data_IF_536729226275
#
_entry.id   IF_536729226275
#
_cell.length_a   1.000
_cell.length_b   1.000
_cell.length_c   1.000
_cell.angle_alpha   90.00
_cell.angle_beta   90.00
_cell.angle_gamma   90.00
#
_symmetry.space_group_name_H-M   'P 1'
#
loop_
_entity.id
_entity.type
_entity.pdbx_description
1 polymer ?
#
# COMPACT_ATOMS: atom_id res chain seq x y z
N UNK A 1 -16.84 53.15 11.66
CA UNK A 1 -16.29 51.55 11.98
C UNK A 1 -15.28 51.17 10.80
N UNK A 2 -13.97 51.23 11.06
CA UNK A 2 -12.88 49.86 10.23
C UNK A 2 -13.04 48.66 11.21
N UNK A 3 -13.08 47.77 9.96
CA UNK A 3 -13.00 46.62 10.33
C UNK A 3 -11.56 46.34 10.26
N UNK A 4 -10.90 45.74 10.94
CA UNK A 4 -9.58 45.50 11.18
C UNK A 4 -9.48 43.92 10.32
N UNK A 5 -8.92 43.95 8.89
CA UNK A 5 -7.67 43.23 8.31
C UNK A 5 -6.70 42.44 9.58
N UNK A 6 -7.42 41.43 9.98
CA UNK A 6 -6.15 40.60 10.72
C UNK A 6 -4.67 40.54 9.93
N UNK A 7 -3.64 41.00 10.72
CA UNK A 7 -2.60 40.81 10.10
C UNK A 7 -1.64 39.63 10.02
N UNK A 8 -2.43 38.63 10.35
CA UNK A 8 -2.48 37.42 10.06
C UNK A 8 -2.30 36.52 8.50
N UNK A 9 -3.54 37.80 7.72
CA UNK A 9 -3.97 37.18 6.49
C UNK A 9 -3.18 37.60 5.50
N UNK A 10 -2.35 38.58 6.02
CA UNK A 10 -1.22 39.43 5.04
C UNK A 10 -0.25 38.54 5.20
N UNK A 11 -0.10 37.87 6.51
CA UNK A 11 1.43 36.54 6.19
C UNK A 11 1.70 35.89 5.59
N UNK A 12 0.40 35.28 4.94
CA UNK A 12 0.10 33.77 4.16
C UNK A 12 0.51 33.95 2.23
N UNK A 13 0.82 35.58 1.77
CA UNK A 13 1.08 35.57 0.93
C UNK A 13 2.53 35.80 0.28
N UNK A 14 3.80 35.83 1.50
CA UNK A 14 4.63 36.00 1.86
C UNK A 14 5.35 34.74 1.67
N UNK A 15 5.06 33.36 1.26
CA UNK A 15 5.57 32.03 1.61
C UNK A 15 5.91 31.66 -0.25
N UNK A 16 7.58 31.17 -0.09
CA UNK A 16 7.95 30.79 -1.76
C UNK A 16 8.61 31.34 -2.23
N UNK A 17 9.15 32.82 -1.75
CA UNK A 17 10.06 33.35 -2.76
C UNK A 17 11.55 32.08 -2.82
N UNK A 18 11.39 30.93 -2.82
CA UNK A 18 12.68 29.95 -3.07
C UNK A 18 13.13 30.48 -3.99
N UNK A 19 14.44 31.28 -4.14
CA UNK A 19 15.64 31.23 -4.94
C UNK A 19 15.44 30.46 -5.83
N UNK A 20 15.30 30.39 -7.20
CA UNK A 20 15.41 29.46 -8.23
C UNK A 20 16.58 28.69 -7.64
N UNK A 21 17.02 27.71 -9.03
CA UNK A 21 18.20 27.21 -8.66
C UNK A 21 19.14 27.95 -9.96
N UNK A 22 19.61 29.14 -10.15
CA UNK A 22 19.64 29.57 -11.92
C UNK A 22 20.96 28.46 -12.04
N UNK A 23 21.09 28.53 -13.26
CA UNK A 23 22.68 28.07 -14.15
C UNK A 23 22.72 29.52 -14.99
N UNK A 24 23.83 29.77 -14.80
CA UNK A 24 24.09 31.29 -15.58
C UNK A 24 24.95 30.83 -16.32
N UNK A 25 25.47 29.64 -16.82
CA UNK A 25 26.32 29.37 -18.16
C UNK A 25 27.12 27.78 -18.62
N UNK A 26 26.47 27.38 -19.44
CA UNK A 26 26.75 26.13 -19.92
C UNK A 26 27.99 25.21 -19.04
N UNK A 27 29.18 26.25 -18.14
CA UNK A 27 30.09 25.97 -17.28
C UNK A 27 29.67 26.09 -15.97
N UNK A 28 29.51 25.23 -15.52
CA UNK A 28 28.97 24.99 -14.20
C UNK A 28 30.19 25.76 -13.00
N UNK A 29 29.58 26.53 -12.27
CA UNK A 29 28.95 25.53 -10.87
C UNK A 29 28.32 25.90 -10.05
N UNK A 30 27.07 25.75 -9.20
CA UNK A 30 26.56 25.44 -7.91
C UNK A 30 24.76 26.06 -7.62
N UNK A 31 23.85 25.52 -8.67
CA UNK A 31 22.82 25.92 -7.97
C UNK A 31 21.56 24.73 -8.73
N UNK A 32 22.09 23.41 -9.39
CA UNK A 32 21.15 22.32 -9.66
C UNK A 32 21.67 21.49 -7.86
N UNK A 33 20.60 21.25 -7.08
CA UNK A 33 20.60 20.72 -5.66
C UNK A 33 19.47 19.59 -5.81
N UNK A 34 20.34 18.37 -6.06
CA UNK A 34 19.97 16.74 -5.63
C UNK A 34 19.02 17.04 -4.22
N UNK A 35 17.81 16.47 -4.25
CA UNK A 35 17.57 14.98 -5.74
C UNK A 35 17.07 15.27 -6.57
N UNK A 36 16.32 16.82 -6.61
CA UNK A 36 15.07 17.13 -7.34
C UNK A 36 15.90 17.21 -9.17
N UNK A 37 16.89 17.67 -9.49
CA UNK A 37 17.79 18.27 -10.24
C UNK A 37 18.86 17.17 -10.67
N UNK A 38 18.93 17.06 -12.00
CA UNK A 38 20.46 17.20 -12.82
C UNK A 38 21.31 17.85 -12.36
N UNK A 39 22.44 17.01 -12.38
CA UNK A 39 23.82 18.34 -12.34
C UNK A 39 24.33 18.69 -14.06
N UNK A 40 23.37 18.61 -15.05
CA UNK A 40 22.68 19.90 -16.33
C UNK A 40 21.73 19.92 -16.24
N UNK A 41 22.01 21.41 -17.03
CA UNK A 41 21.48 22.74 -17.32
C UNK A 41 21.35 22.24 -18.89
N UNK A 42 19.82 22.96 -19.65
CA UNK A 42 19.16 23.30 -20.56
C UNK A 42 19.07 24.50 -20.65
N UNK A 43 19.44 25.54 -21.27
CA UNK A 43 19.08 26.69 -21.74
C UNK A 43 18.77 27.70 -20.29
N UNK A 44 19.81 27.73 -19.63
CA UNK A 44 20.06 28.19 -18.04
C UNK A 44 18.98 27.61 -16.73
N UNK A 45 18.67 26.48 -17.30
CA UNK A 45 17.74 25.74 -16.64
C UNK A 45 17.86 24.70 -15.89
N UNK A 46 17.91 24.45 -14.74
CA UNK A 46 18.09 22.77 -14.18
C UNK A 46 17.48 21.74 -14.77
N UNK A 47 17.41 20.74 -15.58
CA UNK A 47 17.09 19.68 -15.58
C UNK A 47 16.35 18.85 -14.75
N UNK A 48 15.10 18.07 -14.73
CA UNK A 48 14.45 17.65 -13.83
C UNK A 48 15.32 16.11 -13.91
N UNK A 49 15.17 15.68 -12.54
CA UNK A 49 15.78 14.18 -12.39
C UNK A 49 14.78 12.77 -13.06
N UNK A 50 15.28 12.19 -13.31
CA UNK A 50 14.30 10.73 -13.84
C UNK A 50 13.23 10.45 -13.11
N UNK A 51 11.76 10.87 -14.02
CA UNK A 51 11.01 10.02 -13.34
C UNK A 51 9.97 11.50 -13.00
N UNK A 52 10.91 12.72 -12.66
CA UNK A 52 10.00 13.64 -12.53
C UNK A 52 9.39 14.83 -13.14
N UNK A 53 8.64 15.24 -13.73
CA UNK A 53 8.20 16.24 -14.78
C UNK A 53 8.12 17.83 -14.24
N UNK A 54 8.78 18.45 -15.20
CA UNK A 54 8.92 20.19 -15.23
C UNK A 54 7.45 20.73 -14.92
N UNK A 55 7.40 21.75 -14.33
CA UNK A 55 5.78 22.80 -14.00
C UNK A 55 5.62 23.26 -15.43
N UNK A 56 4.83 23.25 -15.48
CA UNK A 56 4.12 24.18 -16.98
C UNK A 56 4.95 25.60 -17.60
N UNK A 57 5.51 26.67 -16.22
CA UNK A 57 6.43 27.14 -16.34
C UNK A 57 7.64 26.60 -16.90
N UNK A 58 8.52 26.17 -16.21
CA UNK A 58 9.73 25.08 -16.50
C UNK A 58 10.34 25.25 -15.42
N UNK A 59 9.82 26.23 -14.39
CA UNK A 59 10.96 26.61 -12.74
C UNK A 59 11.14 25.70 -11.60
N UNK A 60 10.22 24.26 -12.08
CA UNK A 60 10.49 23.62 -10.99
C UNK A 60 10.14 21.81 -11.00
N UNK A 61 10.96 21.39 -10.37
CA UNK A 61 10.51 20.03 -11.06
C UNK A 61 9.37 19.00 -10.02
N UNK A 62 8.25 18.73 -10.50
CA UNK A 62 7.44 18.00 -9.59
C UNK A 62 7.15 16.29 -9.52
N UNK A 63 7.34 15.62 -8.28
CA UNK A 63 6.72 14.52 -8.47
C UNK A 63 5.73 13.83 -9.04
N UNK A 64 5.50 12.88 -9.88
CA UNK A 64 4.86 12.16 -10.68
C UNK A 64 3.72 11.43 -9.48
N UNK A 65 2.60 11.82 -9.59
CA UNK A 65 1.65 11.14 -9.04
C UNK A 65 1.98 9.74 -8.99
N UNK A 66 2.76 8.87 -8.02
CA UNK A 66 1.88 7.49 -8.37
C UNK A 66 1.20 6.81 -7.89
N UNK A 67 1.02 5.62 -8.82
CA UNK A 67 -0.36 4.91 -8.63
C UNK A 67 -0.13 3.68 -7.34
N UNK A 68 -1.34 2.95 -6.93
CA UNK A 68 -1.25 2.00 -5.81
C UNK A 68 -2.30 1.05 -7.41
N UNK A 69 -1.08 -0.26 -6.89
CA UNK A 69 -1.90 -1.03 -7.57
C UNK A 69 -2.12 -2.39 -6.22
N UNK A 70 -3.38 -3.08 -6.70
CA UNK A 70 -3.37 -4.07 -5.74
C UNK A 70 -3.73 -4.93 -6.57
N UNK A 71 -2.95 -5.89 -6.22
CA UNK A 71 -2.88 -7.15 -7.05
C UNK A 71 -4.56 -8.23 -6.82
N UNK A 72 -5.09 -7.87 -6.00
CA UNK A 72 -6.47 -7.91 -5.58
C UNK A 72 -7.56 -7.25 -6.64
N UNK A 73 -7.07 -6.22 -7.09
CA UNK A 73 -7.83 -5.36 -8.02
C UNK A 73 -8.86 -5.92 -8.73
N UNK A 74 -10.55 -6.23 -8.51
CA UNK A 74 -11.52 -6.56 -9.05
C UNK A 74 -11.95 -8.23 -8.53
N UNK A 75 -11.20 -8.41 -7.40
CA UNK A 75 -11.34 -9.52 -6.89
C UNK A 75 -11.60 -9.24 -4.89
N UNK A 76 -12.58 -9.86 -4.19
CA UNK A 76 -12.88 -9.59 -3.05
C UNK A 76 -11.72 -9.73 -2.24
N UNK A 77 -11.69 -8.97 -0.59
CA UNK A 77 -11.03 -9.24 -0.07
C UNK A 77 -11.51 -10.43 1.04
N UNK A 78 -10.91 -11.37 1.54
CA UNK A 78 -11.66 -11.80 2.66
C UNK A 78 -10.61 -11.75 3.57
N UNK A 79 -12.00 -12.07 4.79
CA UNK A 79 -11.08 -11.72 6.51
C UNK A 79 -9.81 -13.05 6.17
N UNK A 80 -9.33 -13.04 7.02
CA UNK A 80 -7.90 -13.63 7.90
C UNK A 80 -6.78 -14.75 6.72
N UNK A 81 -6.70 -13.20 5.03
CA UNK A 81 -5.76 -13.58 4.30
C UNK A 81 -4.89 -12.19 4.30
N UNK A 82 -4.16 -12.61 3.76
CA UNK A 82 -2.82 -11.02 3.94
C UNK A 82 -2.70 -11.11 2.32
N UNK A 83 -3.05 -9.54 2.35
CA UNK A 83 -3.09 -8.81 1.24
C UNK A 83 -1.73 -8.25 0.76
N UNK A 84 -1.50 -7.73 -0.45
CA UNK A 84 -0.39 -6.77 -0.74
C UNK A 84 -0.92 -5.34 -2.03
N UNK A 85 -0.52 -4.29 -1.53
CA UNK A 85 -0.59 -3.38 -1.97
C UNK A 85 0.27 -3.14 -2.58
N UNK A 86 0.95 -1.88 -3.64
CA UNK A 86 1.92 -1.67 -4.46
C UNK A 86 2.01 -0.37 -5.01
N UNK A 87 3.04 0.44 -4.17
CA UNK A 87 2.67 1.98 -5.01
C UNK A 87 3.61 1.85 -5.81
N UNK A 88 3.27 2.29 -6.97
CA UNK A 88 4.35 2.56 -8.24
C UNK A 88 4.58 4.08 -7.99
N UNK A 89 6.02 3.92 -8.53
CA UNK A 89 6.26 5.67 -9.33
C UNK A 89 7.46 5.50 -10.28
N UNK A 90 7.59 5.90 -10.90
CA UNK A 90 9.21 5.90 -11.91
C UNK A 90 10.00 6.79 -11.37
N UNK A 91 9.93 7.61 -9.76
CA UNK A 91 11.06 8.03 -9.62
C UNK A 91 11.97 7.29 -8.17
N UNK A 92 13.05 7.13 -8.57
CA UNK A 92 14.22 6.32 -7.75
C UNK A 92 14.24 6.88 -6.27
N UNK A 93 14.84 6.84 -5.26
CA UNK A 93 15.11 7.57 -4.35
C UNK A 93 14.01 7.59 -3.02
N UNK A 94 12.55 7.32 -3.35
CA UNK A 94 11.76 8.25 -3.13
C UNK A 94 11.64 7.40 -1.18
N UNK A 95 11.33 8.41 -0.39
CA UNK A 95 10.75 7.72 0.84
C UNK A 95 8.75 7.26 0.70
N UNK A 96 8.13 6.36 1.05
CA UNK A 96 7.17 5.90 1.10
C UNK A 96 6.40 5.75 2.46
N UNK A 97 4.73 6.66 2.42
CA UNK A 97 3.95 6.45 3.50
C UNK A 97 2.82 6.46 2.86
N UNK A 98 2.12 5.46 4.05
CA UNK A 98 0.76 4.60 3.71
C UNK A 98 0.19 5.22 4.67
N UNK A 99 -1.26 5.61 3.94
CA UNK A 99 -2.23 6.17 4.79
C UNK A 99 -3.76 4.69 4.94
N UNK A 100 -4.22 4.44 5.85
CA UNK A 100 -5.56 4.11 6.08
C UNK A 100 -6.56 4.55 6.63
N UNK A 101 -7.77 4.63 5.17
CA UNK A 101 -8.61 5.80 5.66
C UNK A 101 -7.88 7.11 5.97
N UNK A 102 -7.71 7.89 7.10
CA UNK A 102 -7.44 9.27 7.07
C UNK A 102 -6.20 8.99 8.19
N UNK A 103 -6.15 7.88 8.93
CA UNK A 103 -4.85 7.85 9.63
C UNK A 103 -3.75 7.04 8.93
N UNK A 104 -2.29 7.86 9.28
CA UNK A 104 -1.40 7.25 8.58
C UNK A 104 -0.77 5.82 9.61
N UNK A 105 -0.03 5.12 8.43
CA UNK A 105 0.49 3.79 8.94
C UNK A 105 1.69 3.78 9.49
N UNK A 106 1.97 3.86 10.51
CA UNK A 106 3.30 4.64 10.94
C UNK A 106 4.73 3.57 10.86
N UNK A 107 5.59 3.56 10.82
CA UNK A 107 6.74 2.81 9.67
C UNK A 107 6.81 2.26 8.44
N UNK A 108 5.39 1.92 8.01
CA UNK A 108 4.84 2.20 6.65
C UNK A 108 5.58 2.36 5.78
N UNK A 109 6.78 2.22 5.25
CA UNK A 109 7.91 2.93 4.29
C UNK A 109 8.40 2.69 3.47
N UNK A 110 8.09 1.12 3.14
CA UNK A 110 8.11 0.22 1.86
C UNK A 110 7.55 0.62 0.72
N UNK A 111 7.91 0.49 -0.63
CA UNK A 111 6.93 0.57 -1.87
C UNK A 111 5.55 -0.36 -2.29
N UNK A 112 5.71 -1.42 -0.66
CA UNK A 112 4.79 -2.21 -0.92
C UNK A 112 3.85 -2.12 0.96
N UNK A 113 2.60 -2.24 0.94
CA UNK A 113 2.40 -2.48 2.21
C UNK A 113 1.35 -3.76 2.59
N UNK A 114 1.56 -4.64 3.37
CA UNK A 114 0.79 -6.09 3.53
C UNK A 114 -0.51 -5.71 4.54
N UNK A 115 -1.62 -5.47 4.23
CA UNK A 115 -2.55 -6.13 4.97
C UNK A 115 -2.70 -7.13 5.61
N UNK A 116 -2.14 -7.61 6.73
CA UNK A 116 -2.31 -8.72 7.33
C UNK A 116 -3.32 -9.25 8.22
N UNK A 117 -3.86 -10.53 8.10
CA UNK A 117 -4.73 -11.50 8.77
C UNK A 117 -6.06 -10.21 8.42
N UNK A 118 -6.55 -9.84 7.55
CA UNK A 118 -7.30 -9.00 7.02
C UNK A 118 -8.54 -9.20 7.89
N UNK A 119 -9.23 -7.92 8.32
CA UNK A 119 -10.47 -7.96 9.24
C UNK A 119 -11.63 -7.27 8.76
N UNK A 120 -12.53 -6.78 8.95
CA UNK A 120 -13.87 -6.22 8.35
C UNK A 120 -13.14 -4.36 8.46
N UNK A 121 -12.40 -4.19 9.58
CA UNK A 121 -11.71 -2.92 9.88
C UNK A 121 -10.92 -2.37 8.72
N UNK A 122 -10.25 -3.72 7.94
CA UNK A 122 -9.39 -3.03 6.95
C UNK A 122 -10.39 -3.00 5.33
N UNK A 123 -11.38 -2.93 5.51
CA UNK A 123 -12.41 -2.24 4.76
C UNK A 123 -12.69 -1.17 4.15
N UNK A 124 -11.55 0.03 3.99
CA UNK A 124 -11.51 1.26 3.75
C UNK A 124 -10.50 1.76 2.70
N UNK A 125 -10.83 2.87 2.55
CA UNK A 125 -9.65 3.49 1.29
C UNK A 125 -7.85 3.71 1.79
N UNK A 126 -6.99 3.28 0.54
CA UNK A 126 -5.58 3.05 0.99
C UNK A 126 -5.32 4.49 0.21
N UNK A 127 -4.40 5.10 0.60
CA UNK A 127 -3.69 5.76 -0.11
C UNK A 127 -1.77 5.90 -0.01
N UNK A 128 -1.37 5.88 -0.81
CA UNK A 128 0.48 6.31 -0.81
C UNK A 128 0.37 7.49 -1.33
N UNK A 129 1.37 7.83 -0.10
CA UNK A 129 2.60 9.01 -0.34
C UNK A 129 3.70 8.94 -1.17
N UNK A 130 4.54 9.94 -2.11
CA UNK A 130 6.33 9.38 -2.13
C UNK A 130 6.14 10.91 -1.51
N UNK A 131 7.77 10.76 -0.98
CA UNK A 131 8.32 11.94 -1.00
C UNK A 131 9.97 11.83 -0.98
N UNK A 132 10.29 13.01 -1.56
CA UNK A 132 12.24 13.06 -2.22
C UNK A 132 12.47 14.91 -1.85
N UNK A 133 13.75 15.20 -1.61
CA UNK A 133 13.63 16.44 -1.50
C UNK A 133 12.65 17.58 -0.88
N UNK A 134 12.47 17.40 0.48
CA UNK A 134 10.96 17.98 0.48
C UNK A 134 9.63 17.84 0.19
N UNK A 135 9.50 17.80 -1.33
CA UNK A 135 8.52 17.30 -2.09
C UNK A 135 7.69 16.00 -2.09
N UNK A 136 6.67 16.29 -2.29
CA UNK A 136 5.08 15.16 -1.79
C UNK A 136 4.58 15.01 -3.05
N UNK A 137 4.24 13.84 -3.38
CA UNK A 137 2.84 13.38 -4.10
C UNK A 137 2.14 12.24 -3.78
N UNK A 138 0.70 12.20 -3.77
CA UNK A 138 -0.38 11.35 -3.16
C UNK A 138 -0.61 10.92 -4.40
N UNK A 139 -0.70 9.41 -4.28
CA UNK A 139 -1.51 8.88 -5.30
C UNK A 139 -3.34 8.78 -4.83
N UNK A 140 -4.00 8.38 -6.08
CA UNK A 140 -5.70 8.43 -5.83
C UNK A 140 -5.44 7.68 -4.39
N UNK A 141 -6.96 7.34 -4.40
CA UNK A 141 -7.36 6.14 -3.02
C UNK A 141 -7.30 4.82 -4.04
N UNK A 142 -7.35 3.78 -3.19
CA UNK A 142 -7.58 2.64 -3.68
C UNK A 142 -8.80 2.06 -2.83
N UNK A 143 -10.05 1.93 -3.11
CA UNK A 143 -10.92 0.81 -1.90
C UNK A 143 -10.91 -0.53 -1.99
N UNK A 144 -10.65 -0.42 -0.43
CA UNK A 144 -10.64 -2.21 -0.12
C UNK A 144 -11.91 -2.53 0.40
N UNK A 145 -12.46 -3.93 -0.02
CA UNK A 145 -13.89 -4.37 0.32
C UNK A 145 -13.53 -5.47 0.93
N UNK A 146 -13.86 -6.07 2.36
CA UNK A 146 -13.31 -7.14 2.53
C UNK A 146 -15.05 -8.00 3.11
N UNK A 147 -14.77 -8.93 2.51
CA UNK A 147 -15.91 -9.87 3.34
C UNK A 147 -15.63 -11.50 4.10
N UNK A 148 -16.52 -11.85 4.51
CA UNK A 148 -16.37 -13.38 5.19
C UNK A 148 -15.54 -14.23 3.94
N UNK A 149 -15.26 -15.30 4.01
CA UNK A 149 -15.20 -16.06 2.96
C UNK A 149 -16.38 -17.07 3.63
N UNK A 150 -16.56 -18.20 2.27
CA UNK A 150 -17.69 -19.36 2.15
C UNK A 150 -18.43 -18.98 1.15
N UNK A 151 -19.20 -19.88 0.78
CA UNK A 151 -20.43 -19.72 -0.49
C UNK A 151 -21.24 -19.02 -0.37
N UNK A 152 -21.47 -17.94 -0.98
CA UNK A 152 -22.73 -17.01 -1.26
C UNK A 152 -24.07 -17.57 -1.37
N UNK A 153 -25.06 -17.15 0.20
CA UNK A 153 -26.18 -17.98 0.27
C UNK A 153 -27.25 -16.91 0.08
N UNK A 154 -28.49 -17.05 0.15
CA UNK A 154 -29.63 -16.46 0.67
C UNK A 154 -30.38 -17.33 1.55
N UNK A 155 -30.33 -18.66 1.45
CA UNK A 155 -31.33 -19.22 2.47
C UNK A 155 -30.37 -20.54 2.99
N UNK A 156 -30.32 -21.45 3.79
CA UNK A 156 -29.65 -22.64 4.23
C UNK A 156 -30.01 -23.71 3.17
N UNK A 157 -31.04 -23.54 1.92
CA UNK A 157 -30.52 -24.47 0.89
C UNK A 157 -29.99 -24.28 0.39
N UNK A 158 -29.38 -23.19 0.29
CA UNK A 158 -27.65 -23.00 -0.87
C UNK A 158 -26.80 -23.56 -0.13
N UNK A 159 -26.57 -24.26 1.00
CA UNK A 159 -25.44 -24.54 1.98
C UNK A 159 -25.30 -25.80 2.05
N UNK A 160 -26.54 -26.84 0.58
CA UNK A 160 -26.21 -28.05 0.58
C UNK A 160 -24.58 -29.03 0.23
N UNK A 161 -24.29 -29.79 0.56
CA UNK A 161 -23.56 -30.59 0.18
C UNK A 161 -22.76 -31.32 1.56
N UNK A 162 -21.39 -32.23 1.17
CA UNK A 162 -20.92 -32.70 2.65
C UNK A 162 -20.18 -32.24 3.56
N UNK A 163 -19.71 -30.58 2.64
CA UNK A 163 -18.57 -29.69 2.92
C UNK A 163 -18.97 -28.72 3.89
N UNK A 164 -20.21 -28.61 3.88
CA UNK A 164 -21.02 -27.37 4.64
C UNK A 164 -21.92 -27.67 5.50
N UNK A 165 -22.38 -26.86 6.24
CA UNK A 165 -23.34 -27.15 7.86
C UNK A 165 -24.54 -27.59 7.52
N UNK A 166 -25.00 -26.68 6.51
CA UNK A 166 -26.49 -26.70 6.38
C UNK A 166 -26.83 -25.71 6.56
N UNK A 167 -26.24 -24.40 7.05
CA UNK A 167 -26.55 -23.51 7.39
C UNK A 167 -25.93 -21.73 6.46
N UNK A 168 -26.83 -20.85 6.47
CA UNK A 168 -26.32 -19.90 6.06
C UNK A 168 -26.54 -19.14 7.33
N UNK A 169 -25.22 -18.32 7.04
CA UNK A 169 -24.69 -17.06 7.91
C UNK A 169 -25.71 -15.81 7.05
N UNK A 170 -26.91 -15.17 8.09
CA UNK A 170 -27.46 -13.97 6.87
C UNK A 170 -27.16 -12.63 7.15
N UNK A 171 -25.91 -12.78 7.72
CA UNK A 171 -25.30 -11.32 8.52
C UNK A 171 -24.64 -11.04 6.79
N UNK A 172 -24.41 -9.45 6.59
CA UNK A 172 -24.24 -9.29 5.07
C UNK A 172 -22.70 -9.14 5.44
N UNK A 173 -21.80 -10.29 4.96
CA UNK A 173 -22.37 -10.53 3.49
C UNK A 173 -22.71 -11.98 3.93
N UNK A 174 -24.02 -12.67 3.30
CA UNK A 174 -24.58 -13.92 3.36
C UNK A 174 -23.70 -14.91 3.04
N UNK A 175 -23.05 -15.76 3.85
CA UNK A 175 -22.09 -16.91 3.67
C UNK A 175 -23.01 -18.45 4.44
N UNK A 176 -22.44 -19.39 3.85
CA UNK A 176 -22.82 -20.46 4.43
C UNK A 176 -21.27 -21.01 5.08
N UNK A 177 -21.70 -21.57 6.14
CA UNK A 177 -20.52 -21.97 6.97
C UNK A 177 -19.98 -24.10 6.74
N UNK A 178 -18.96 -23.40 6.73
CA UNK A 178 -18.14 -25.42 6.65
C UNK A 178 -18.56 -26.12 7.52
N UNK A 179 -18.80 -27.28 7.20
CA UNK A 179 -19.34 -28.47 7.91
C UNK A 179 -17.84 -28.47 9.15
N UNK A 180 -17.97 -29.20 10.14
CA UNK A 180 -16.65 -29.98 11.11
C UNK A 180 -15.83 -30.43 10.06
N UNK A 181 -14.79 -29.80 10.65
CA UNK A 181 -13.10 -30.26 9.63
C UNK A 181 -12.92 -29.76 8.24
N UNK A 182 -13.68 -28.69 8.21
CA UNK A 182 -13.47 -28.18 6.67
C UNK A 182 -13.54 -26.45 7.01
N UNK A 183 -12.15 -25.61 6.89
CA UNK A 183 -12.15 -24.44 6.64
C UNK A 183 -12.69 -23.20 5.40
N UNK A 184 -13.06 -22.27 5.66
CA UNK A 184 -13.58 -21.32 4.85
C UNK A 184 -12.10 -20.69 3.87
N UNK A 185 -12.03 -21.50 2.64
CA UNK A 185 -11.00 -20.70 2.06
C UNK A 185 -11.55 -19.85 0.49
N UNK A 186 -11.51 -18.46 0.19
CA UNK A 186 -12.57 -17.55 -0.53
C UNK A 186 -13.87 -17.91 -0.57
N UNK A 187 -14.40 -18.16 -1.89
CA UNK A 187 -15.46 -18.29 -1.51
C UNK A 187 -15.93 -20.29 -1.68
N UNK A 188 -15.25 -20.99 -0.89
CA UNK A 188 -15.28 -22.44 -0.87
C UNK A 188 -15.15 -22.94 0.52
N UNK A 189 -14.86 -24.16 0.79
CA UNK A 189 -14.65 -25.24 1.85
C UNK A 189 -13.99 -26.46 1.64
N UNK A 190 -12.54 -26.26 2.59
CA UNK A 190 -11.74 -27.09 1.83
C UNK A 190 -11.12 -27.93 3.53
N UNK A 191 -11.03 -28.89 3.40
CA UNK A 191 -10.23 -29.90 4.81
C UNK A 191 -9.05 -28.98 5.31
N UNK A 192 -9.96 -28.78 6.70
CA UNK A 192 -8.42 -28.12 7.47
C UNK A 192 -7.46 -28.96 7.95
N UNK A 193 -7.36 -30.46 7.39
CA UNK A 193 -6.46 -31.44 7.93
C UNK A 193 -5.55 -31.73 7.08
N UNK A 194 -4.86 -30.45 6.04
CA UNK A 194 -4.12 -30.35 5.48
C UNK A 194 -3.00 -29.05 5.45
N UNK A 195 -2.22 -28.99 6.77
CA UNK A 195 -0.89 -28.87 6.13
C UNK A 195 -0.60 -28.78 7.84
N UNK A 196 -0.11 -30.42 8.27
CA UNK A 196 0.76 -30.42 8.94
C UNK A 196 2.21 -29.87 8.47
N UNK A 197 2.81 -28.66 8.98
CA UNK A 197 3.47 -27.59 8.10
C UNK A 197 4.74 -28.48 7.68
N UNK A 198 5.51 -29.10 6.61
CA UNK A 198 6.38 -29.27 6.15
C UNK A 198 7.63 -28.81 6.96
N UNK A 199 7.70 -27.43 7.82
CA UNK A 199 8.94 -27.19 8.20
C UNK A 199 8.24 -28.13 9.85
N UNK A 200 7.33 -28.45 9.92
CA UNK A 200 7.22 -29.41 11.57
C UNK A 200 7.87 -30.83 11.17
N UNK A 201 7.72 -31.28 10.11
CA UNK A 201 7.95 -32.42 9.35
C UNK A 201 9.65 -32.48 9.33
N UNK A 202 10.32 -31.32 8.77
CA UNK A 202 11.77 -30.96 8.75
C UNK A 202 12.70 -31.23 10.00
N UNK A 203 11.77 -30.18 10.94
CA UNK A 203 12.00 -30.43 12.34
C UNK A 203 12.07 -31.27 13.27
N UNK A 204 11.16 -32.48 12.71
CA UNK A 204 11.27 -33.46 13.69
C UNK A 204 12.30 -34.19 13.25
N UNK A 205 12.06 -34.62 11.40
CA UNK A 205 13.32 -35.49 11.40
C UNK A 205 14.71 -34.91 11.64
N UNK A 206 14.65 -33.57 11.69
CA UNK A 206 16.27 -32.97 12.21
C UNK A 206 16.23 -33.08 13.71
N UNK A 207 15.42 -33.24 14.48
CA UNK A 207 15.49 -33.81 15.72
C UNK A 207 15.65 -34.68 16.22
N UNK A 208 15.31 -36.03 15.15
CA UNK A 208 15.54 -37.64 15.20
C UNK A 208 16.76 -37.69 14.68
N UNK A 209 17.15 -37.23 13.99
CA UNK A 209 18.40 -37.15 13.33
C UNK A 209 19.50 -37.28 14.53
N UNK A 210 19.17 -36.23 14.99
CA UNK A 210 20.52 -35.27 16.20
C UNK A 210 20.41 -36.40 17.38
N UNK A 211 19.37 -36.80 17.64
CA UNK A 211 19.19 -38.00 18.51
C UNK A 211 20.42 -39.01 18.53
N UNK A 212 19.78 -39.70 17.44
CA UNK A 212 20.70 -40.96 16.49
C UNK A 212 21.75 -40.73 16.43
N UNK A 213 22.27 -39.08 16.03
CA UNK A 213 24.05 -39.42 16.13
C UNK A 213 24.73 -39.47 17.48
N UNK A 214 23.99 -38.85 18.80
CA UNK A 214 24.61 -39.25 20.01
C UNK A 214 24.35 -40.41 20.69
N UNK A 215 23.76 -41.38 19.59
CA UNK A 215 23.58 -42.51 20.32
C UNK A 215 25.17 -44.02 18.91
N UNK A 216 25.69 -43.08 18.83
CA UNK A 216 27.16 -43.32 17.79
C UNK A 216 28.17 -42.97 18.47
#
# INVERSE_FOLDING_TARGET
MLRQISLVALLLLVQHCEAQPACTTDTAPTVCVAPLYKATCTSAKCECATGLTPTTAGDACELKVPTVKNDNSGKTYYTNVDYKLECSTTVSGVTYKWTKGTTEVTGATSSTYTIKETTQTAATNYKCEISIGGNKASSAEVSVAVVAPGKVCTADTDCTGTVFSGKCDLTDPKRCACAANYVAKEDTCKNGAAVVSTSLLLLLVVAVFSQLMKLY
#
